data_IF_210860990454
#
_entry.id   IF_210860990454
#
_cell.length_a   1.000
_cell.length_b   1.000
_cell.length_c   1.000
_cell.angle_alpha   90.00
_cell.angle_beta   90.00
_cell.angle_gamma   90.00
#
_symmetry.space_group_name_H-M   'P 1'
#
loop_
_entity.id
_entity.type
_entity.pdbx_description
1 polymer ?
#
# COMPACT_ATOMS: atom_id res chain seq x y z
N UNK A 1 -8.78 -13.17 25.34
CA UNK A 1 -8.99 -12.92 24.10
C UNK A 1 -8.25 -11.85 23.53
N UNK A 2 -7.43 -12.44 22.40
CA UNK A 2 -6.82 -10.93 21.81
C UNK A 2 -5.58 -11.54 20.95
N UNK A 3 -4.96 -12.46 21.11
CA UNK A 3 -4.62 -13.25 20.15
C UNK A 3 -5.05 -14.00 19.21
N UNK A 4 -5.76 -14.75 18.85
CA UNK A 4 -6.79 -15.03 18.02
C UNK A 4 -7.95 -14.82 17.44
N UNK A 5 -8.17 -13.03 17.96
CA UNK A 5 -8.47 -12.39 17.16
C UNK A 5 -7.73 -11.59 16.07
N UNK A 6 -6.39 -11.51 16.38
CA UNK A 6 -5.06 -11.36 15.41
C UNK A 6 -4.86 -12.53 14.38
N UNK A 7 -4.56 -13.68 14.80
CA UNK A 7 -4.28 -14.71 13.62
C UNK A 7 -5.49 -15.15 12.72
N UNK A 8 -7.02 -14.30 13.31
CA UNK A 8 -7.89 -14.43 12.30
C UNK A 8 -8.41 -13.40 10.91
N UNK A 9 -7.99 -12.55 11.81
CA UNK A 9 -8.14 -11.15 11.33
C UNK A 9 -6.88 -10.10 10.19
N UNK A 10 -5.61 -10.76 11.00
CA UNK A 10 -4.67 -9.94 10.66
C UNK A 10 -4.24 -10.02 8.88
N UNK A 11 -4.53 -11.22 7.74
CA UNK A 11 -4.26 -11.37 6.44
C UNK A 11 -6.01 -10.09 6.02
N UNK A 12 -6.75 -10.13 6.75
CA UNK A 12 -8.06 -9.28 5.94
C UNK A 12 -7.64 -7.79 6.17
N UNK A 13 -6.64 -7.79 7.11
CA UNK A 13 -6.22 -6.02 7.83
C UNK A 13 -5.11 -5.71 6.35
N UNK A 14 -4.41 -7.06 6.05
CA UNK A 14 -2.93 -6.71 5.53
C UNK A 14 -3.71 -7.02 3.83
N UNK A 15 -4.65 -7.31 3.47
CA UNK A 15 -5.18 -7.16 2.33
C UNK A 15 -6.04 -5.93 2.00
N UNK A 16 -6.34 -5.22 3.01
CA UNK A 16 -7.39 -3.99 2.71
C UNK A 16 -6.20 -3.27 2.99
N UNK A 17 -5.22 -2.76 3.20
CA UNK A 17 -4.06 -1.82 3.66
C UNK A 17 -3.07 -2.40 1.83
N UNK A 18 -3.26 -3.22 1.45
CA UNK A 18 -2.02 -3.58 0.49
C UNK A 18 -3.44 -2.89 -1.06
N UNK A 19 -4.76 -3.39 -0.79
CA UNK A 19 -5.49 -2.78 -2.04
C UNK A 19 -5.96 -1.60 -1.91
N UNK A 20 -5.58 -0.94 -0.72
CA UNK A 20 -5.95 0.43 -0.55
C UNK A 20 -4.56 0.98 -1.43
N UNK A 21 -3.37 0.56 -0.06
CA UNK A 21 -1.89 1.50 -1.21
C UNK A 21 -2.23 1.26 -2.40
N UNK A 22 -2.30 0.13 -3.12
CA UNK A 22 -2.51 0.02 -4.47
C UNK A 22 -3.30 0.88 -5.37
N UNK A 23 -4.54 0.66 -4.87
CA UNK A 23 -5.34 1.31 -5.93
C UNK A 23 -4.90 2.98 -5.75
N UNK A 24 -4.43 4.05 -4.52
CA UNK A 24 -4.07 4.84 -4.13
C UNK A 24 -2.96 5.13 -5.19
N UNK A 25 -1.98 4.59 -4.91
CA UNK A 25 -1.16 5.04 -6.15
C UNK A 25 -0.90 4.48 -7.40
N UNK A 26 -1.73 3.90 -7.89
CA UNK A 26 -2.01 3.63 -9.30
C UNK A 26 -3.14 4.75 -9.83
N UNK A 27 -4.14 4.88 -8.77
CA UNK A 27 -4.49 6.57 -9.32
C UNK A 27 -3.14 8.07 -9.20
N UNK A 28 -2.68 7.76 -8.29
CA UNK A 28 -1.68 8.93 -8.33
C UNK A 28 -1.07 8.87 -9.89
N UNK A 29 -0.15 7.84 -10.09
CA UNK A 29 0.44 6.88 -11.30
C UNK A 29 -0.54 7.97 -12.66
N UNK A 30 -1.70 7.59 -12.61
CA UNK A 30 -2.53 7.63 -13.81
C UNK A 30 -2.80 9.52 -13.63
N UNK A 31 -2.65 10.25 -12.66
CA UNK A 31 -2.97 11.35 -12.78
C UNK A 31 -1.59 12.35 -13.19
N UNK A 32 -0.86 11.78 -12.64
CA UNK A 32 0.92 12.09 -12.95
C UNK A 32 0.94 11.80 -14.31
N UNK A 33 0.81 11.02 -15.30
CA UNK A 33 0.38 10.99 -16.32
C UNK A 33 -0.19 12.03 -17.26
N UNK A 34 -1.12 12.54 -16.88
CA UNK A 34 -2.02 13.34 -17.24
C UNK A 34 -1.11 14.87 -17.74
N UNK A 35 -0.46 15.06 -16.35
CA UNK A 35 0.05 16.36 -16.06
C UNK A 35 1.58 16.42 -16.84
N UNK A 36 1.70 17.95 -17.34
CA UNK A 36 2.62 18.33 -18.03
C UNK A 36 3.97 18.39 -17.27
N UNK A 37 4.22 18.63 -15.88
CA UNK A 37 4.97 18.16 -15.19
C UNK A 37 5.16 17.12 -14.09
N UNK A 38 4.83 16.30 -14.14
CA UNK A 38 4.90 15.15 -13.34
C UNK A 38 4.93 15.30 -11.69
N UNK A 39 4.45 15.25 -10.66
CA UNK A 39 5.06 15.03 -9.38
C UNK A 39 5.25 13.95 -8.23
N UNK A 40 5.23 12.90 -9.21
CA UNK A 40 5.45 11.58 -7.97
C UNK A 40 6.34 10.81 -8.83
N UNK A 41 6.04 10.89 -9.86
CA UNK A 41 6.47 9.41 -10.79
C UNK A 41 6.96 9.86 -12.19
N UNK A 42 7.74 9.32 -12.71
CA UNK A 42 8.41 9.96 -14.34
C UNK A 42 6.96 9.44 -15.09
N UNK A 43 7.39 10.30 -16.18
CA UNK A 43 6.39 9.99 -17.38
C UNK A 43 7.15 8.67 -18.04
N UNK A 44 6.12 8.09 -18.48
CA UNK A 44 6.14 6.91 -19.23
C UNK A 44 6.54 6.43 -20.68
N UNK A 45 7.92 6.96 -20.63
CA UNK A 45 8.74 6.88 -22.39
C UNK A 45 8.85 5.69 -22.64
N UNK A 46 9.14 4.64 -22.11
CA UNK A 46 9.62 3.23 -22.17
C UNK A 46 9.56 2.18 -21.31
N UNK A 47 9.74 1.29 -21.89
CA UNK A 47 9.71 -0.01 -20.93
C UNK A 47 9.67 -0.52 -19.62
N UNK A 48 11.03 0.54 -19.54
CA UNK A 48 12.25 0.28 -18.36
C UNK A 48 11.77 1.24 -17.27
N UNK A 49 11.11 2.15 -17.36
CA UNK A 49 10.56 3.25 -16.96
C UNK A 49 9.15 2.94 -16.59
N UNK A 50 8.82 2.05 -17.29
CA UNK A 50 7.22 1.48 -16.81
C UNK A 50 7.24 0.71 -15.62
N UNK A 51 8.49 -0.23 -16.19
CA UNK A 51 8.45 -1.50 -15.41
C UNK A 51 9.06 -1.02 -13.96
N UNK A 52 9.86 -0.13 -13.96
CA UNK A 52 10.51 0.47 -12.47
C UNK A 52 9.37 0.79 -12.19
N UNK A 53 8.63 1.54 -12.59
CA UNK A 53 7.26 2.35 -11.25
C UNK A 53 6.58 1.07 -11.20
N UNK A 54 6.15 0.53 -12.07
CA UNK A 54 5.01 -1.07 -11.53
C UNK A 54 6.01 -1.42 -9.76
N UNK A 55 7.02 -2.03 -10.18
CA UNK A 55 7.97 -2.39 -8.88
C UNK A 55 7.74 -1.48 -8.11
N UNK A 56 7.55 -0.37 -8.18
CA UNK A 56 7.81 0.56 -7.06
C UNK A 56 6.23 0.83 -6.36
N UNK A 57 5.03 0.95 -7.28
CA UNK A 57 4.23 0.67 -7.00
C UNK A 57 3.55 -0.51 -6.26
N UNK A 58 4.48 -1.67 -6.14
CA UNK A 58 4.02 -2.98 -5.88
C UNK A 58 4.52 -3.44 -4.64
N UNK A 59 5.68 -3.13 -4.21
CA UNK A 59 6.40 -2.76 -3.47
C UNK A 59 6.02 -1.38 -1.96
N UNK A 60 5.81 -0.31 -2.33
CA UNK A 60 4.97 0.57 -1.27
C UNK A 60 3.65 -0.42 -1.31
N UNK A 61 2.82 -0.67 -1.93
CA UNK A 61 1.47 -1.92 -1.46
C UNK A 61 1.75 -2.27 -0.35
N UNK A 62 3.08 -3.46 -0.75
CA UNK A 62 3.02 -4.49 0.25
C UNK A 62 3.77 -3.44 1.42
N UNK A 63 4.12 -2.25 1.69
CA UNK A 63 4.54 -2.00 2.53
C UNK A 63 3.45 -1.58 3.18
N UNK A 64 2.60 -1.30 2.43
CA UNK A 64 0.91 -0.18 3.32
C UNK A 64 0.41 -1.65 3.97
N UNK A 65 0.21 -2.67 2.97
CA UNK A 65 0.03 -3.90 3.45
C UNK A 65 0.35 -4.22 5.06
N UNK A 66 1.79 -3.99 5.45
CA UNK A 66 2.77 -4.68 6.61
C UNK A 66 2.11 -3.14 7.83
N UNK A 67 2.34 -2.22 7.37
CA UNK A 67 1.95 -1.35 7.81
C UNK A 67 0.29 -0.94 8.34
N UNK A 68 -0.41 -1.81 8.02
CA UNK A 68 -2.08 -1.91 8.31
C UNK A 68 -1.86 -3.04 8.88
N UNK A 69 -1.24 -3.62 9.27
CA UNK A 69 -0.72 -5.13 10.41
C UNK A 69 -0.03 -4.58 11.91
N UNK A 70 0.62 -3.78 11.50
CA UNK A 70 1.45 -3.15 12.87
C UNK A 70 0.74 -2.05 13.82
N UNK A 71 -0.41 -1.36 12.57
CA UNK A 71 -1.52 -0.57 13.16
C UNK A 71 -2.09 -1.98 14.51
N UNK A 72 -3.01 -2.91 13.84
CA UNK A 72 -3.50 -3.39 14.41
C UNK A 72 -2.49 -4.26 15.59
N UNK A 73 -1.92 -4.36 15.36
CA UNK A 73 -0.95 -5.05 16.37
C UNK A 73 -1.05 -3.92 17.74
N UNK A 74 -0.90 -2.08 17.36
CA UNK A 74 -0.91 -0.93 18.69
C UNK A 74 -2.13 -1.26 18.99
N UNK A 75 -3.38 -1.22 18.07
CA UNK A 75 -4.50 -1.38 18.77
C UNK A 75 -4.83 -2.48 19.39
N UNK A 76 -4.10 -3.66 19.17
CA UNK A 76 -4.14 -5.16 20.22
C UNK A 76 -3.66 -4.87 21.69
N UNK A 77 -2.53 -3.79 21.17
CA UNK A 77 -1.80 -3.65 22.72
C UNK A 77 -3.06 -2.62 23.73
N UNK A 78 -2.98 -1.54 23.05
CA UNK A 78 -3.77 -0.12 23.63
C UNK A 78 -5.25 -0.94 24.12
N UNK A 79 -5.77 -1.48 23.52
CA UNK A 79 -6.72 -2.44 23.88
C UNK A 79 -7.09 -2.85 25.24
N UNK A 80 -6.29 -3.91 25.23
CA UNK A 80 -5.64 -4.97 26.76
C UNK A 80 -5.97 -4.27 27.98
N UNK A 81 -7.41 -3.34 27.59
CA UNK A 81 -8.05 -2.86 29.18
C UNK A 81 -9.18 -4.25 29.27
#
# INVERSE_FOLDING_TARGET
MNIDYFKKSWIKFYKRGFMMGFFVLTFILTVDQFLQTPLFFSKITDIKVFMFIISTIFFAAVFCGLLAVIFLSLIMIATKK
#
